data_IF_202683613069
#
_entry.id   IF_202683613069
#
_cell.length_a   1.000
_cell.length_b   1.000
_cell.length_c   1.000
_cell.angle_alpha   90.00
_cell.angle_beta   90.00
_cell.angle_gamma   90.00
#
_symmetry.space_group_name_H-M   'P 1'
#
loop_
_entity.id
_entity.type
_entity.pdbx_description
1 polymer ?
#
# COMPACT_ATOMS: atom_id res chain seq x y z
N UNK A 1 -14.70 7.79 29.03
CA UNK A 1 -15.59 8.86 28.37
C UNK A 1 -14.31 8.00 26.67
N UNK A 2 -15.68 8.18 25.76
CA UNK A 2 -15.22 7.87 24.62
C UNK A 2 -13.85 8.50 23.95
N UNK A 3 -13.17 8.26 23.24
CA UNK A 3 -11.95 9.00 22.01
C UNK A 3 -12.46 9.56 21.33
N UNK A 4 -12.06 10.11 20.89
CA UNK A 4 -12.13 11.21 19.06
C UNK A 4 -11.83 10.01 18.65
N UNK A 5 -12.35 9.66 17.48
CA UNK A 5 -11.69 8.29 16.43
C UNK A 5 -10.21 9.49 15.71
N UNK A 6 -11.38 10.59 15.08
CA UNK A 6 -10.38 11.43 13.96
C UNK A 6 -9.16 12.35 14.77
N UNK A 7 -9.48 12.56 15.54
CA UNK A 7 -7.84 13.06 16.53
C UNK A 7 -7.01 12.12 16.86
N UNK A 8 -7.67 10.81 17.39
CA UNK A 8 -6.21 9.69 17.43
C UNK A 8 -5.23 9.58 16.35
N UNK A 9 -6.34 9.15 15.00
CA UNK A 9 -5.75 8.84 13.87
C UNK A 9 -4.95 10.01 13.00
N UNK A 10 -5.50 10.96 12.97
CA UNK A 10 -4.54 11.96 12.78
C UNK A 10 -2.85 12.17 13.61
N UNK A 11 -2.87 11.92 14.65
CA UNK A 11 -1.53 11.63 15.42
C UNK A 11 -0.99 10.85 14.88
N UNK A 12 -2.01 9.82 15.09
CA UNK A 12 -0.54 8.36 14.59
C UNK A 12 -0.35 8.57 12.93
N UNK A 13 -1.16 8.89 12.27
CA UNK A 13 -0.71 9.33 10.77
C UNK A 13 0.37 10.31 10.44
N UNK A 14 0.69 11.05 11.30
CA UNK A 14 1.75 12.17 11.15
C UNK A 14 2.52 12.16 12.20
N UNK A 15 2.81 11.36 12.89
CA UNK A 15 3.87 10.77 13.89
C UNK A 15 4.72 10.36 13.35
N UNK A 16 5.93 11.29 13.23
CA UNK A 16 7.22 11.06 12.92
C UNK A 16 8.44 9.60 13.05
N UNK A 17 8.30 9.33 14.10
CA UNK A 17 8.84 7.41 15.01
C UNK A 17 7.94 6.91 14.54
N UNK A 18 8.76 6.34 13.45
CA UNK A 18 7.76 4.92 13.00
C UNK A 18 7.40 3.87 13.78
N UNK A 19 8.33 3.80 14.77
CA UNK A 19 7.77 2.62 15.88
C UNK A 19 6.77 3.17 17.08
N UNK A 20 6.86 4.22 17.84
CA UNK A 20 6.05 4.97 18.02
C UNK A 20 4.70 5.05 17.60
N UNK A 21 4.16 5.09 15.85
CA UNK A 21 3.50 5.40 14.91
C UNK A 21 2.90 4.13 15.31
N UNK A 22 3.56 2.81 15.14
CA UNK A 22 3.08 1.13 15.13
C UNK A 22 2.44 1.48 16.49
N UNK A 23 3.42 1.70 17.66
CA UNK A 23 2.76 1.42 19.30
C UNK A 23 1.63 1.95 19.33
N UNK A 24 1.77 3.19 18.74
CA UNK A 24 0.05 4.10 19.41
C UNK A 24 -1.22 3.55 18.07
N UNK A 25 -0.36 3.02 16.99
CA UNK A 25 -1.85 2.27 16.41
C UNK A 25 -2.12 1.23 16.91
N UNK A 26 -1.19 0.46 17.75
CA UNK A 26 -1.76 -1.17 18.08
C UNK A 26 -2.93 -0.63 19.50
N UNK A 27 -2.61 0.12 19.96
CA UNK A 27 -3.06 0.72 20.95
C UNK A 27 -4.39 1.33 20.59
N UNK A 28 -4.53 2.33 19.61
CA UNK A 28 -5.85 2.65 18.81
C UNK A 28 -6.51 1.40 18.55
N UNK A 29 -5.63 0.59 17.69
CA UNK A 29 -6.52 -0.29 16.92
C UNK A 29 -7.36 -1.56 18.20
N UNK A 30 -6.63 -1.70 19.15
CA UNK A 30 -7.39 -2.33 20.42
C UNK A 30 -8.84 -1.54 20.68
N UNK A 31 -8.44 -0.45 21.40
CA UNK A 31 -9.80 0.67 21.22
C UNK A 31 -10.72 0.61 20.40
N UNK A 32 -10.55 0.51 19.57
CA UNK A 32 -11.08 0.53 18.48
C UNK A 32 -12.15 -0.88 18.61
N UNK A 33 -11.55 -2.14 18.41
CA UNK A 33 -11.75 -3.34 18.54
C UNK A 33 -12.52 -2.90 19.81
N UNK A 34 -12.59 -2.67 20.82
CA UNK A 34 -13.24 -2.43 22.43
C UNK A 34 -14.84 -1.36 21.94
N UNK A 35 -14.78 -0.67 20.68
CA UNK A 35 -15.61 0.07 20.49
C UNK A 35 -15.70 1.55 21.67
N UNK A 36 -14.14 1.33 22.01
CA UNK A 36 -14.49 3.01 22.89
C UNK A 36 -14.02 4.41 22.38
N UNK A 37 -14.38 4.14 20.80
CA UNK A 37 -14.05 5.59 20.02
C UNK A 37 -15.89 6.32 19.68
N UNK A 38 -15.67 7.37 19.23
CA UNK A 38 -16.85 8.03 18.76
C UNK A 38 -16.27 9.31 17.57
N UNK A 39 -17.21 8.97 16.54
CA UNK A 39 -16.81 9.32 15.30
C UNK A 39 -17.35 11.00 14.51
N UNK A 40 -16.15 12.16 15.05
CA UNK A 40 -16.68 12.96 15.26
C UNK A 40 -16.26 13.85 13.69
N UNK A 41 -17.80 13.34 12.40
CA UNK A 41 -17.04 13.81 11.22
C UNK A 41 -17.17 15.10 10.54
N UNK A 42 -17.33 16.23 11.67
CA UNK A 42 -17.21 17.33 11.84
C UNK A 42 -15.69 17.57 11.47
N UNK A 43 -14.81 16.77 12.09
CA UNK A 43 -13.42 17.12 12.51
C UNK A 43 -12.71 17.24 10.60
N UNK A 44 -12.35 18.12 10.69
CA UNK A 44 -11.40 18.56 9.13
C UNK A 44 -10.16 17.69 8.96
N UNK A 45 -9.85 17.24 7.88
CA UNK A 45 -8.72 16.95 7.89
C UNK A 45 -7.55 17.22 6.90
N UNK A 46 -6.49 17.36 7.87
CA UNK A 46 -5.57 18.08 7.20
C UNK A 46 -4.60 17.02 6.28
N UNK A 47 -3.65 17.84 5.25
CA UNK A 47 -2.50 16.94 4.58
C UNK A 47 -1.05 17.42 4.93
N UNK A 48 -0.30 16.41 5.57
CA UNK A 48 1.21 16.99 5.62
C UNK A 48 2.04 15.94 5.17
N UNK A 49 3.40 16.59 4.94
CA UNK A 49 4.60 15.45 4.49
C UNK A 49 4.66 14.23 5.40
N UNK A 50 4.91 13.30 5.17
CA UNK A 50 4.95 12.15 6.27
C UNK A 50 6.15 11.20 5.76
N UNK A 51 7.16 11.55 4.70
CA UNK A 51 7.82 10.59 4.43
C UNK A 51 8.99 10.16 4.86
N UNK A 52 9.61 9.24 5.34
CA UNK A 52 10.70 8.93 6.28
C UNK A 52 11.83 8.53 6.00
N UNK A 53 12.14 8.39 4.66
CA UNK A 53 13.18 8.73 4.01
C UNK A 53 13.35 9.32 2.77
N UNK A 54 14.44 9.75 2.25
CA UNK A 54 14.79 11.19 0.99
C UNK A 54 14.11 10.47 -0.31
N UNK A 55 12.95 11.30 -0.54
CA UNK A 55 12.86 10.87 -2.09
C UNK A 55 13.49 11.36 -3.28
N UNK A 56 13.70 10.07 -3.99
CA UNK A 56 14.08 10.49 -5.60
C UNK A 56 13.36 9.99 -6.34
N UNK A 57 13.52 11.17 -7.79
CA UNK A 57 12.88 10.61 -9.08
C UNK A 57 13.37 9.54 -9.22
N UNK A 58 11.89 8.68 -9.70
CA UNK A 58 12.29 6.70 -10.24
C UNK A 58 13.81 6.74 -11.11
N UNK A 59 13.84 7.39 -11.72
CA UNK A 59 15.11 7.60 -12.95
C UNK A 59 15.94 7.43 -12.27
N UNK A 60 16.09 7.83 -11.40
CA UNK A 60 17.57 8.22 -10.12
C UNK A 60 17.66 6.89 -9.53
N UNK A 61 16.85 6.05 -9.31
CA UNK A 61 16.73 5.01 -8.28
C UNK A 61 17.43 4.24 -9.01
N UNK A 62 18.77 3.67 -8.59
CA UNK A 62 19.47 2.31 -8.78
C UNK A 62 19.09 1.34 -8.42
N UNK A 63 18.22 0.83 -9.11
CA UNK A 63 17.57 -0.36 -8.76
C UNK A 63 18.61 -1.88 -9.22
N UNK A 64 19.42 -2.92 -7.76
CA UNK A 64 19.73 -3.68 -8.70
C UNK A 64 19.50 -4.72 -9.73
N UNK A 65 20.64 -4.83 -10.81
CA UNK A 65 19.81 -5.78 -11.46
C UNK A 65 19.86 -7.91 -10.51
N UNK A 66 20.71 -7.81 -9.99
CA UNK A 66 20.71 -9.36 -9.37
C UNK A 66 20.64 -8.96 -8.19
N UNK A 67 20.58 -10.17 -7.08
CA UNK A 67 20.38 -10.16 -5.74
C UNK A 67 21.82 -11.21 -5.21
N UNK A 68 22.83 -10.37 -5.47
CA UNK A 68 24.46 -11.44 -5.70
C UNK A 68 25.00 -11.14 -4.16
N UNK A 69 24.87 -9.79 -3.55
CA UNK A 69 25.43 -9.41 -2.66
C UNK A 69 24.22 -9.16 -1.79
N UNK A 70 24.80 -8.60 -0.38
CA UNK A 70 23.95 -8.67 0.89
C UNK A 70 23.61 -7.35 0.74
N UNK A 71 24.49 -6.20 0.06
CA UNK A 71 24.31 -5.20 -0.35
C UNK A 71 23.22 -4.96 -1.39
N UNK A 72 23.15 -5.64 -2.13
CA UNK A 72 22.04 -5.61 -3.36
C UNK A 72 20.25 -6.07 -2.39
N UNK A 73 20.66 -7.30 -1.99
CA UNK A 73 19.29 -7.84 -1.10
C UNK A 73 18.57 -6.73 -0.35
N UNK A 74 19.41 -6.16 0.38
CA UNK A 74 18.75 -5.10 1.18
C UNK A 74 18.44 -3.87 0.33
N UNK A 75 18.92 -3.60 -0.54
CA UNK A 75 17.88 -2.40 -1.73
C UNK A 75 17.18 -3.32 -2.12
N UNK A 76 16.32 -4.48 -2.29
CA UNK A 76 15.57 -4.95 -2.96
C UNK A 76 14.80 -4.88 -1.97
N UNK A 77 14.89 -5.50 -0.49
CA UNK A 77 14.12 -5.49 0.46
C UNK A 77 13.74 -3.95 1.38
N UNK A 78 14.48 -3.48 1.10
CA UNK A 78 14.56 -1.61 1.62
C UNK A 78 12.94 -1.12 0.72
N UNK A 79 13.17 -1.46 -0.48
CA UNK A 79 12.31 -0.82 -1.51
C UNK A 79 10.91 -1.39 -1.28
N UNK A 80 10.84 -3.14 -0.97
CA UNK A 80 9.79 -3.56 -0.44
C UNK A 80 9.07 -2.73 0.55
N UNK A 81 9.74 -2.84 2.20
CA UNK A 81 9.71 -2.95 3.18
C UNK A 81 9.14 -0.38 3.19
N UNK A 82 9.47 -0.09 1.86
CA UNK A 82 9.13 1.44 1.52
C UNK A 82 7.40 0.91 1.08
N UNK A 83 6.65 0.39 0.07
CA UNK A 83 6.03 0.53 -0.04
C UNK A 83 5.07 -0.32 0.96
N UNK A 84 5.49 -1.09 1.76
CA UNK A 84 4.27 -1.60 2.43
C UNK A 84 4.39 0.00 4.00
N UNK A 85 5.43 0.37 4.08
CA UNK A 85 5.20 1.65 5.08
C UNK A 85 4.57 2.46 4.73
N UNK A 86 4.40 2.49 3.12
CA UNK A 86 3.32 3.25 2.37
C UNK A 86 1.73 3.32 2.70
N UNK A 87 1.70 2.25 2.55
CA UNK A 87 0.26 1.19 2.50
C UNK A 87 -0.41 1.52 3.46
N UNK A 88 0.79 1.38 4.83
CA UNK A 88 0.28 2.01 5.72
C UNK A 88 -0.74 3.15 6.34
N UNK A 89 0.41 4.52 5.79
CA UNK A 89 -0.18 5.37 5.45
C UNK A 89 -1.36 5.79 4.61
N UNK A 90 -1.71 4.94 3.28
CA UNK A 90 -2.72 5.06 2.32
C UNK A 90 -3.56 4.43 3.20
N UNK A 91 -3.65 3.54 3.91
CA UNK A 91 -4.64 2.89 4.60
C UNK A 91 -5.42 3.90 6.27
N UNK A 92 -4.37 4.16 6.63
CA UNK A 92 -4.26 5.19 7.49
C UNK A 92 -5.13 6.56 7.20
N UNK A 93 -4.74 6.91 6.22
CA UNK A 93 -5.19 8.44 5.45
C UNK A 93 -6.36 7.78 4.81
N UNK A 94 -6.87 7.21 4.25
CA UNK A 94 -8.27 6.47 3.82
C UNK A 94 -9.44 6.57 5.13
N UNK A 95 -9.10 6.11 6.27
CA UNK A 95 -9.63 5.38 7.33
C UNK A 95 -10.26 7.28 8.05
N UNK A 96 -8.75 8.08 7.92
CA UNK A 96 -8.72 9.24 8.34
C UNK A 96 -9.70 10.35 7.73
N UNK A 97 -9.66 10.40 6.09
CA UNK A 97 -9.71 11.40 5.78
C UNK A 97 -11.20 11.38 4.90
N UNK A 98 -11.64 10.28 4.81
CA UNK A 98 -13.14 9.94 4.55
C UNK A 98 -14.24 9.76 5.37
N UNK A 99 -14.96 10.81 5.34
CA UNK A 99 -16.11 10.79 6.83
C UNK A 99 -17.61 10.00 6.18
N UNK A 100 -18.49 10.22 7.18
CA UNK A 100 -19.80 9.79 6.76
C UNK A 100 -19.83 8.39 5.89
N UNK A 101 -18.90 7.83 6.03
CA UNK A 101 -19.43 6.32 5.03
C UNK A 101 -19.57 5.04 6.49
N UNK A 102 -20.20 3.81 6.26
CA UNK A 102 -20.34 3.20 6.96
C UNK A 102 -19.03 2.47 7.68
N UNK A 103 -19.47 1.80 9.03
CA UNK A 103 -18.30 1.73 10.22
C UNK A 103 -17.51 0.46 9.44
N UNK A 104 -17.53 -0.54 8.45
CA UNK A 104 -17.14 -1.42 7.76
C UNK A 104 -16.07 -0.84 6.89
N UNK A 105 -15.92 0.75 6.52
CA UNK A 105 -15.04 1.08 5.47
C UNK A 105 -14.04 1.51 6.70
N UNK A 106 -14.41 2.06 8.25
CA UNK A 106 -13.22 1.90 8.51
C UNK A 106 -12.84 0.92 9.21
N UNK A 107 -13.19 -0.26 9.17
CA UNK A 107 -12.85 -1.31 9.79
C UNK A 107 -11.92 -1.79 8.90
N UNK A 108 -11.70 -2.06 7.63
CA UNK A 108 -11.49 -2.71 6.82
C UNK A 108 -10.01 -1.69 6.03
N UNK A 109 -10.07 -0.52 6.39
CA UNK A 109 -8.75 0.37 6.36
C UNK A 109 -7.84 0.33 7.34
N UNK A 110 -8.47 -0.55 8.62
CA UNK A 110 -7.45 -0.27 9.80
C UNK A 110 -7.41 -1.93 10.01
N UNK A 111 -8.01 -3.10 9.24
CA UNK A 111 -7.30 -3.92 9.26
C UNK A 111 -6.09 -4.09 8.09
N UNK A 112 -6.78 -3.03 7.04
CA UNK A 112 -4.98 -3.34 6.25
C UNK A 112 -3.87 -2.52 6.53
N UNK A 113 -4.32 -1.54 7.08
CA UNK A 113 -3.03 -0.86 8.63
C UNK A 113 -2.18 -2.19 9.13
N UNK A 114 -3.16 -2.68 9.87
CA UNK A 114 -2.91 -3.52 11.13
C UNK A 114 -1.81 -5.37 10.14
N UNK A 115 -2.45 -5.45 8.66
CA UNK A 115 -1.26 -6.36 7.71
C UNK A 115 -0.16 -5.06 7.34
N UNK A 116 -0.64 -4.23 6.84
CA UNK A 116 0.75 -3.78 6.23
C UNK A 116 2.07 -3.62 7.36
N UNK A 117 1.55 -3.30 8.79
CA UNK A 117 2.44 -3.08 9.85
C UNK A 117 3.23 -4.43 9.91
N UNK A 118 2.61 -5.54 9.77
CA UNK A 118 3.12 -6.60 10.03
C UNK A 118 3.82 -7.01 9.39
N UNK A 119 3.65 -6.81 7.71
CA UNK A 119 4.28 -6.70 6.03
C UNK A 119 5.97 -5.92 6.58
N UNK A 120 5.52 -4.90 7.05
CA UNK A 120 6.87 -3.96 6.89
C UNK A 120 7.78 -4.60 8.41
N UNK A 121 7.23 -5.03 9.50
CA UNK A 121 8.38 -5.36 10.72
C UNK A 121 8.85 -6.29 9.99
N UNK A 122 8.14 -7.46 9.46
CA UNK A 122 8.80 -8.34 8.85
C UNK A 122 10.23 -8.36 8.06
N UNK A 123 9.88 -7.48 7.15
CA UNK A 123 10.92 -6.78 6.06
C UNK A 123 11.91 -5.75 6.68
N UNK A 124 11.77 -5.27 8.20
CA UNK A 124 12.38 -4.30 8.49
C UNK A 124 13.33 -5.20 9.53
N UNK A 125 12.77 -6.66 10.33
CA UNK A 125 13.85 -7.60 10.88
C UNK A 125 14.68 -8.21 9.71
N UNK A 126 14.31 -8.56 8.96
CA UNK A 126 15.27 -9.08 7.67
C UNK A 126 16.10 -8.30 7.50
N UNK A 127 15.79 -6.62 6.96
CA UNK A 127 16.72 -5.68 6.94
C UNK A 127 17.86 -6.19 8.02
N UNK A 128 17.55 -5.88 9.32
CA UNK A 128 18.74 -5.76 10.06
C UNK A 128 19.40 -6.77 10.49
N UNK A 129 19.05 -8.08 10.17
CA UNK A 129 19.76 -9.24 10.19
C UNK A 129 20.81 -9.70 8.50
N UNK A 130 20.50 -8.55 7.65
CA UNK A 130 21.47 -8.11 6.82
C UNK A 130 22.47 -6.99 7.45
N UNK A 131 22.01 -6.21 8.06
CA UNK A 131 22.91 -5.28 8.95
C UNK A 131 22.63 -3.94 8.21
N UNK A 132 21.58 -3.85 7.91
CA UNK A 132 20.69 -2.46 7.60
C UNK A 132 19.69 -2.41 7.70
N UNK A 133 18.90 -1.25 7.67
CA UNK A 133 17.93 -0.71 8.43
C UNK A 133 16.76 0.08 7.23
N UNK A 134 15.94 -0.07 7.32
CA UNK A 134 14.80 0.93 6.70
C UNK A 134 15.03 2.44 7.01
N UNK A 135 15.28 3.33 5.66
CA UNK A 135 15.81 4.84 5.65
C UNK A 135 17.03 4.47 5.34
N UNK A 136 17.96 3.68 5.41
CA UNK A 136 19.69 3.14 4.91
C UNK A 136 19.42 3.84 3.29
N UNK A 137 18.54 3.46 2.43
CA UNK A 137 18.24 3.75 1.04
C UNK A 137 17.23 4.67 0.67
N UNK A 138 17.69 5.10 -0.09
CA UNK A 138 16.49 6.20 -1.06
C UNK A 138 15.40 5.42 -1.70
N UNK A 139 14.21 6.23 -1.85
CA UNK A 139 13.16 5.46 -2.08
C UNK A 139 12.64 6.52 -3.71
N UNK A 140 11.31 6.26 -3.65
CA UNK A 140 10.46 6.89 -4.55
C UNK A 140 9.02 6.72 -4.49
N UNK A 141 8.32 7.97 -4.37
CA UNK A 141 6.90 8.17 -4.12
C UNK A 141 5.73 8.60 -5.30
N UNK A 142 5.57 7.54 -5.67
CA UNK A 142 4.50 7.22 -6.76
C UNK A 142 3.26 7.49 -5.89
N UNK A 143 3.13 6.69 -4.68
CA UNK A 143 1.86 6.60 -3.49
C UNK A 143 1.38 7.78 -3.29
N UNK A 144 2.30 8.92 -2.78
CA UNK A 144 1.88 9.90 -2.21
C UNK A 144 1.33 10.98 -3.37
N UNK A 145 1.77 11.22 -4.49
CA UNK A 145 1.43 11.97 -5.35
C UNK A 145 0.13 11.11 -5.61
N UNK A 146 -0.19 10.11 -6.16
CA UNK A 146 -1.91 9.42 -6.20
C UNK A 146 -2.29 9.66 -4.78
N UNK A 147 -2.01 9.77 -3.46
CA UNK A 147 -2.72 10.62 -2.44
C UNK A 147 -3.30 11.72 -2.37
N UNK A 148 -2.59 12.82 -2.90
CA UNK A 148 -2.35 13.95 -2.91
C UNK A 148 -3.56 14.62 -4.23
N UNK A 149 -3.24 13.84 -5.36
CA UNK A 149 -4.20 13.92 -6.34
C UNK A 149 -5.68 13.97 -6.12
N UNK A 150 -6.08 12.80 -5.45
CA UNK A 150 -6.98 12.38 -5.02
C UNK A 150 -7.94 12.20 -3.80
N UNK A 151 -7.08 13.20 -2.81
CA UNK A 151 -7.77 13.89 -1.49
C UNK A 151 -9.01 13.65 -1.35
N UNK A 152 -9.54 14.35 -2.32
CA UNK A 152 -10.88 15.47 -2.31
C UNK A 152 -12.01 14.24 -3.08
N UNK A 153 -11.57 13.08 -3.70
CA UNK A 153 -12.84 12.52 -3.82
C UNK A 153 -12.81 10.79 -3.52
N UNK A 154 -13.18 9.79 -3.12
CA UNK A 154 -13.44 8.83 -2.81
C UNK A 154 -13.28 7.87 -3.46
N UNK A 155 -14.14 7.78 -4.65
CA UNK A 155 -14.04 7.08 -5.94
C UNK A 155 -12.88 7.14 -6.36
N UNK A 156 -12.27 8.12 -6.59
CA UNK A 156 -11.09 8.36 -7.20
C UNK A 156 -9.97 7.93 -6.58
N UNK A 157 -9.97 7.73 -5.43
CA UNK A 157 -8.80 7.10 -4.21
C UNK A 157 -9.25 5.65 -4.32
N UNK A 158 -10.07 5.58 -4.06
CA UNK A 158 -10.33 3.93 -4.00
C UNK A 158 -9.88 3.49 -5.58
N UNK A 159 -10.17 3.50 -6.57
CA UNK A 159 -10.08 3.51 -7.97
C UNK A 159 -8.44 3.29 -8.36
N UNK A 160 -7.84 4.33 -8.00
CA UNK A 160 -6.47 4.38 -8.63
C UNK A 160 -5.48 4.38 -7.33
N UNK A 161 -5.72 4.45 -5.94
CA UNK A 161 -5.14 3.99 -5.43
C UNK A 161 -4.98 3.18 -4.96
N UNK A 162 -5.74 2.12 -4.01
CA UNK A 162 -5.98 0.64 -3.85
C UNK A 162 -6.54 -0.46 -4.48
N UNK A 163 -7.60 0.11 -5.30
CA UNK A 163 -7.71 -0.74 -6.68
C UNK A 163 -6.73 -0.94 -7.54
N UNK A 164 -6.08 0.28 -7.65
CA UNK A 164 -5.29 0.46 -8.74
C UNK A 164 -3.69 0.09 -8.62
N UNK A 165 -3.23 1.10 -7.94
CA UNK A 165 -1.20 1.00 -7.47
C UNK A 165 -1.36 -0.15 -6.78
N UNK A 166 -2.25 0.03 -5.51
CA UNK A 166 -1.91 -1.72 -4.61
C UNK A 166 -1.55 -2.60 -5.47
N UNK A 167 -2.34 -2.59 -6.28
CA UNK A 167 -2.60 -4.11 -7.67
C UNK A 167 -1.30 -4.37 -8.08
N UNK A 168 -0.21 -3.53 -8.33
CA UNK A 168 0.85 -3.86 -8.75
C UNK A 168 1.73 -4.52 -7.64
N UNK A 169 1.52 -4.51 -6.98
CA UNK A 169 2.47 -5.28 -5.76
C UNK A 169 2.02 -6.75 -6.13
N UNK A 170 1.07 -6.81 -6.59
CA UNK A 170 0.42 -8.49 -7.22
C UNK A 170 1.18 -8.74 -8.48
N UNK A 171 1.24 -7.87 -8.97
CA UNK A 171 2.16 -8.20 -10.54
C UNK A 171 3.56 -8.12 -10.28
N UNK A 172 4.29 -7.01 -9.56
CA UNK A 172 5.87 -6.92 -9.06
C UNK A 172 6.77 -8.33 -7.90
N UNK A 173 5.94 -8.70 -7.38
CA UNK A 173 6.13 -9.00 -5.63
C UNK A 173 6.90 -10.81 -6.25
N UNK A 174 5.94 -11.38 -7.67
CA UNK A 174 6.58 -12.22 -8.11
C UNK A 174 7.80 -12.93 -8.42
N UNK A 175 8.07 -11.91 -9.37
CA UNK A 175 9.35 -11.20 -9.92
C UNK A 175 10.21 -11.28 -8.58
N UNK A 176 10.14 -10.09 -7.92
CA UNK A 176 10.99 -10.01 -6.98
C UNK A 176 11.30 -11.03 -5.92
N UNK A 177 10.85 -11.52 -5.95
CA UNK A 177 10.55 -12.64 -4.76
C UNK A 177 11.93 -14.09 -5.82
N UNK A 178 11.01 -14.18 -6.84
CA UNK A 178 11.89 -15.10 -8.12
C UNK A 178 13.27 -14.64 -8.13
N UNK A 179 13.76 -13.38 -8.06
CA UNK A 179 15.06 -12.45 -8.38
C UNK A 179 15.84 -12.57 -6.83
N UNK A 180 15.23 -12.55 -5.67
CA UNK A 180 15.92 -12.73 -4.19
C UNK A 180 16.15 -14.53 -4.11
N UNK A 181 15.59 -15.37 -5.00
CA UNK A 181 15.08 -16.99 -4.97
C UNK A 181 16.54 -17.23 -5.80
N UNK A 182 17.36 -15.99 -6.32
CA UNK A 182 18.71 -16.60 -7.08
C UNK A 182 20.38 -16.11 -6.24
N UNK A 183 19.79 -15.74 -5.00
CA UNK A 183 20.92 -15.63 -3.96
C UNK A 183 21.46 -17.03 -3.12
N UNK A 184 23.00 -16.88 -2.69
CA UNK A 184 23.29 -17.95 -1.97
C UNK A 184 23.01 -17.77 -0.35
N UNK A 185 22.74 -16.45 -0.42
CA UNK A 185 22.80 -15.97 1.04
C UNK A 185 21.85 -16.75 1.82
N UNK A 186 22.49 -17.11 3.37
CA UNK A 186 21.61 -18.27 3.82
C UNK A 186 20.41 -17.74 4.57
N UNK A 187 20.09 -16.61 4.42
CA UNK A 187 18.65 -16.13 5.17
C UNK A 187 17.87 -16.10 3.83
N UNK A 188 18.12 -16.99 2.85
CA UNK A 188 17.21 -16.97 1.60
C UNK A 188 15.98 -17.65 1.57
N UNK A 189 15.78 -18.60 2.82
CA UNK A 189 14.03 -19.47 2.96
C UNK A 189 13.30 -18.47 3.91
N UNK A 190 13.58 -17.11 4.19
CA UNK A 190 12.91 -16.31 4.92
C UNK A 190 12.23 -15.44 3.81
N UNK A 191 12.82 -15.25 2.80
CA UNK A 191 11.88 -14.53 1.68
C UNK A 191 10.61 -15.35 0.97
N UNK A 192 10.44 -16.77 0.67
CA UNK A 192 9.56 -17.21 0.61
C UNK A 192 8.13 -17.28 1.32
N UNK A 193 8.61 -16.94 2.88
CA UNK A 193 7.33 -17.18 3.51
C UNK A 193 7.03 -16.02 3.46
N UNK A 194 7.98 -14.55 4.07
CA UNK A 194 7.48 -13.09 3.60
C UNK A 194 6.61 -12.98 2.45
N UNK A 195 7.29 -12.94 1.37
CA UNK A 195 6.30 -12.95 -0.16
C UNK A 195 5.23 -13.76 0.27
N UNK A 196 4.90 -14.96 0.85
CA UNK A 196 3.74 -15.66 0.51
C UNK A 196 2.71 -14.31 1.57
N UNK A 197 3.05 -14.55 2.73
CA UNK A 197 2.14 -13.84 3.65
C UNK A 197 1.60 -12.20 2.92
N UNK A 198 2.52 -11.69 2.52
CA UNK A 198 2.01 -10.33 1.32
C UNK A 198 1.42 -10.45 0.66
N UNK A 199 1.81 -11.80 -0.31
CA UNK A 199 0.99 -12.02 -1.62
C UNK A 199 -0.71 -12.15 -1.02
N UNK A 200 -0.57 -13.35 0.19
CA UNK A 200 -2.19 -13.43 0.41
C UNK A 200 -2.81 -12.40 0.70
N UNK A 201 -2.69 -11.82 1.69
CA UNK A 201 -3.32 -10.70 2.01
C UNK A 201 -3.52 -9.18 1.20
N UNK A 202 -2.53 -8.94 0.32
CA UNK A 202 -2.62 -7.90 -0.72
C UNK A 202 -3.75 -8.38 -2.15
N UNK A 203 -3.97 -10.08 -2.22
CA UNK A 203 -5.09 -9.65 -2.97
C UNK A 203 -6.55 -9.28 -2.06
N UNK A 204 -6.25 -9.39 -0.53
CA UNK A 204 -7.53 -8.71 0.04
C UNK A 204 -7.56 -7.84 0.22
N UNK A 205 -6.50 -7.31 0.45
CA UNK A 205 -6.35 -5.45 0.59
C UNK A 205 -6.98 -5.21 -0.95
N UNK A 206 -6.57 -5.61 -2.18
CA UNK A 206 -6.91 -4.78 -3.38
C UNK A 206 -7.94 -5.04 -3.74
N UNK A 207 -9.01 -6.29 -2.80
CA UNK A 207 -10.58 -6.77 -2.78
C UNK A 207 -10.95 -5.64 -2.49
N UNK A 208 -10.51 -5.09 -1.49
CA UNK A 208 -11.20 -4.17 -0.48
C UNK A 208 -11.04 -2.71 -1.32
N UNK A 209 -10.24 -2.49 -1.67
CA UNK A 209 -9.98 -1.52 -2.90
C UNK A 209 -11.03 -1.47 -4.53
N UNK A 210 -11.40 -2.55 -4.95
CA UNK A 210 -12.23 -2.86 -5.10
C UNK A 210 -13.94 -2.84 -4.90
N UNK A 211 -13.73 -3.35 -3.94
CA UNK A 211 -15.12 -2.93 -3.23
C UNK A 211 -15.85 -1.57 -3.04
N UNK A 212 -15.16 -0.99 -2.18
CA UNK A 212 -15.14 0.54 -2.18
C UNK A 212 -15.05 1.58 -3.18
N UNK A 213 -14.52 0.98 -4.34
CA UNK A 213 -14.57 2.17 -5.80
C UNK A 213 -15.82 1.32 -5.98
N UNK A 214 -16.48 0.31 -6.24
CA UNK A 214 -17.73 0.22 -6.83
C UNK A 214 -18.68 0.83 -6.08
N UNK A 215 -18.34 0.78 -4.24
CA UNK A 215 -19.64 1.53 -3.76
C UNK A 215 -19.31 2.96 -4.31
N UNK A 216 -18.61 3.70 -3.91
CA UNK A 216 -18.11 4.89 -4.58
C UNK A 216 -18.57 5.93 -5.62
N UNK A 217 -18.48 4.73 -6.74
CA UNK A 217 -18.36 5.46 -8.53
C UNK A 217 -20.18 5.40 -8.83
N UNK A 218 -20.03 6.24 -9.92
CA UNK A 218 -21.34 6.46 -9.97
C UNK A 218 -21.57 5.33 -11.03
N UNK A 219 -23.04 4.81 -11.12
CA UNK A 219 -23.52 4.01 -12.03
C UNK A 219 -22.65 3.85 -13.13
N UNK A 220 -22.45 4.86 -14.10
CA UNK A 220 -21.82 4.60 -15.64
C UNK A 220 -20.58 5.11 -15.30
N UNK A 221 -20.11 5.17 -14.32
CA UNK A 221 -18.43 5.20 -14.19
C UNK A 221 -18.10 3.99 -14.37
N UNK A 222 -16.49 4.53 -15.73
CA UNK A 222 -16.07 3.35 -15.89
C UNK A 222 -14.72 3.25 -15.23
N UNK A 223 -13.85 1.99 -15.19
CA UNK A 223 -12.33 2.04 -14.39
C UNK A 223 -11.38 2.64 -15.66
N UNK A 224 -12.18 2.59 -16.74
CA UNK A 224 -11.40 2.93 -17.69
C UNK A 224 -11.07 3.84 -18.02
N UNK A 225 -12.14 5.09 -17.57
CA UNK A 225 -11.76 6.20 -17.93
C UNK A 225 -11.32 6.97 -17.19
N UNK A 226 -11.75 6.50 -15.54
CA UNK A 226 -11.07 6.99 -14.68
C UNK A 226 -9.38 6.19 -14.54
N UNK A 227 -8.68 5.02 -15.51
CA UNK A 227 -7.56 4.90 -15.65
C UNK A 227 -6.77 6.44 -16.53
N UNK A 228 -7.75 6.52 -17.88
CA UNK A 228 -7.54 7.32 -18.77
C UNK A 228 -7.45 8.72 -18.74
N UNK A 229 -8.15 8.82 -17.58
CA UNK A 229 -8.17 10.55 -16.48
C UNK A 229 -6.41 10.78 -16.08
N UNK A 230 -6.23 9.68 -15.15
CA UNK A 230 -4.83 9.92 -14.57
C UNK A 230 -3.74 8.74 -15.03
N UNK A 231 -3.60 9.21 -16.69
CA UNK A 231 -2.53 8.08 -17.19
C UNK A 231 -1.40 8.49 -16.79
N UNK A 232 -0.89 9.68 -15.99
CA UNK A 232 0.16 9.34 -15.85
C UNK A 232 1.13 8.67 -14.79
N UNK A 233 -0.11 7.40 -14.17
CA UNK A 233 0.01 6.51 -13.03
C UNK A 233 0.02 5.66 -14.37
N UNK A 234 0.76 4.25 -14.59
CA UNK A 234 0.76 3.08 -15.38
C UNK A 234 0.24 1.82 -14.37
N UNK A 235 -0.55 1.72 -13.93
CA UNK A 235 -1.71 0.66 -12.88
C UNK A 235 -1.56 -0.49 -13.42
N UNK A 236 -0.87 -1.13 -14.75
CA UNK A 236 -0.84 -2.97 -14.90
C UNK A 236 0.80 -2.62 -15.47
N UNK A 237 1.31 -3.80 -14.48
CA UNK A 237 2.31 -4.41 -14.91
C UNK A 237 2.44 -4.87 -16.41
N UNK A 238 4.04 -4.47 -17.35
CA UNK A 238 4.12 -5.58 -18.34
C UNK A 238 3.83 -6.77 -18.46
N UNK A 239 3.94 -7.03 -17.62
CA UNK A 239 3.49 -8.91 -17.00
C UNK A 239 2.80 -8.67 -15.89
N UNK A 240 1.65 -9.03 -15.90
CA UNK A 240 1.21 -8.84 -14.40
C UNK A 240 0.68 -10.51 -13.90
N UNK A 241 0.10 -10.86 -13.00
CA UNK A 241 -0.42 -11.50 -12.20
C UNK A 241 -2.06 -11.48 -12.41
N UNK A 242 -2.42 -12.20 -13.86
CA UNK A 242 -3.71 -12.30 -13.78
C UNK A 242 -4.81 -12.87 -12.97
N UNK A 243 -4.02 -14.52 -12.23
CA UNK A 243 -4.67 -14.79 -11.65
C UNK A 243 -5.24 -14.22 -10.33
N UNK A 244 -3.97 -13.60 -9.52
CA UNK A 244 -4.07 -12.55 -8.33
C UNK A 244 -4.94 -11.45 -8.63
N UNK A 245 -5.03 -10.83 -9.84
CA UNK A 245 -5.41 -9.80 -10.15
C UNK A 245 -7.54 -10.22 -9.94
N UNK A 246 -7.53 -11.35 -10.50
CA UNK A 246 -9.08 -12.14 -10.59
C UNK A 246 -9.73 -11.89 -9.33
N UNK A 247 -8.44 -12.79 -8.68
CA UNK A 247 -8.95 -12.93 -7.01
C UNK A 247 -9.61 -11.75 -6.17
N UNK A 248 -8.40 -10.62 -6.69
CA UNK A 248 -8.77 -9.53 -6.05
C UNK A 248 -10.17 -8.61 -6.46
N UNK A 249 -10.91 -9.09 -7.93
CA UNK A 249 -12.24 -8.67 -7.96
C UNK A 249 -12.01 -8.21 -9.29
N UNK A 250 -11.15 -8.18 -9.98
CA UNK A 250 -10.88 -7.85 -11.43
C UNK A 250 -11.53 -9.06 -12.75
N UNK A 251 -12.22 -8.82 -13.44
CA UNK A 251 -13.03 -9.43 -14.23
C UNK A 251 -12.03 -9.84 -15.20
N UNK A 252 -12.19 -10.60 -16.25
CA UNK A 252 -11.23 -11.19 -17.57
C UNK A 252 -10.88 -9.75 -18.38
N UNK A 253 -12.48 -9.60 -19.26
CA UNK A 253 -12.85 -8.66 -19.79
C UNK A 253 -12.29 -7.06 -19.59
N UNK A 254 -11.70 -6.82 -18.44
CA UNK A 254 -11.62 -5.12 -17.86
C UNK A 254 -9.61 -5.83 -17.65
N UNK A 255 -9.30 -6.95 -17.19
CA UNK A 255 -7.93 -7.05 -17.64
C UNK A 255 -7.32 -6.92 -18.66
N UNK A 256 -8.16 -7.25 -19.91
CA UNK A 256 -7.68 -7.63 -21.47
C UNK A 256 -7.55 -5.80 -21.62
N UNK A 257 -8.81 -5.10 -21.38
CA UNK A 257 -8.83 -3.53 -21.48
C UNK A 257 -7.76 -2.56 -21.06
N UNK A 258 -6.94 -2.87 -19.72
CA UNK A 258 -6.52 -2.64 -19.27
C UNK A 258 -5.00 -2.60 -19.61
N UNK A 259 -4.81 -3.78 -20.52
CA UNK A 259 -3.52 -4.74 -21.01
C UNK A 259 -3.81 -4.06 -22.67
N UNK A 260 -5.00 -3.29 -23.34
CA UNK A 260 -4.90 -3.17 -24.67
C UNK A 260 -4.42 -1.37 -24.32
N UNK A 261 -4.81 -0.90 -23.09
CA UNK A 261 -4.75 0.13 -22.90
C UNK A 261 -3.30 0.89 -22.53
N UNK A 262 -2.53 0.04 -21.73
CA UNK A 262 -1.41 0.44 -20.97
C UNK A 262 -0.23 -0.20 -21.92
N UNK A 263 -0.10 -1.75 -22.32
CA UNK A 263 0.52 -2.37 -22.96
C UNK A 263 0.79 -2.61 -24.41
N UNK A 264 -0.73 -2.33 -25.23
CA UNK A 264 -0.63 -2.71 -26.73
C UNK A 264 -0.34 -0.88 -27.38
N UNK A 265 0.60 -0.65 -28.18
CA UNK A 265 0.89 0.69 -29.02
C UNK A 265 0.47 0.08 -30.54
#
# INVERSE_FOLDING_TARGET
MKRNFFEELEKILYHKDIFKKIELFNEFYENFKSNLYNFNHSHEAIICENSQVKILHPMKIRRPKEANSTLSLAKILHSVAHIEYSAINLALDASYRFKNLPLKFYQDWLEVADEEIKHFLLLEKTLNELGFKYGDFHAHDNLEKALLITKDNLAHRMGIVHRGLEAKGLDANPFVLEKLNTTNHPIKSLFSEIFTIILNDEIKHVNKGDFWWNYAKKENDSYLDLCAKYKEFNLLGKVYNKTARIQAGFSENELQELDDFYNKK
#
